data_IF_842092716297
#
_entry.id   IF_842092716297
#
_cell.length_a   1.000
_cell.length_b   1.000
_cell.length_c   1.000
_cell.angle_alpha   90.00
_cell.angle_beta   90.00
_cell.angle_gamma   90.00
#
_symmetry.space_group_name_H-M   'P 1'
#
loop_
_entity.id
_entity.type
_entity.pdbx_description
1 polymer ?
#
# COMPACT_ATOMS: atom_id res chain seq x y z
N UNK A 1 -6.31 28.14 -7.34
CA UNK A 1 -7.14 28.00 -6.55
C UNK A 1 -6.82 26.05 -6.10
N UNK A 2 -5.73 25.79 -5.02
CA UNK A 2 -5.39 24.60 -5.09
C UNK A 2 -6.61 24.14 -4.57
N UNK A 3 -7.40 22.45 -5.14
CA UNK A 3 -8.14 22.12 -4.10
C UNK A 3 -7.67 21.05 -3.51
N UNK A 4 -7.79 21.62 -2.32
CA UNK A 4 -7.50 20.60 -1.22
C UNK A 4 -7.93 19.28 -1.03
N UNK A 5 -7.62 17.86 -1.29
CA UNK A 5 -7.64 17.17 -0.62
C UNK A 5 -8.31 16.41 0.49
N UNK A 6 -9.46 16.48 1.06
CA UNK A 6 -9.37 16.36 2.55
C UNK A 6 -8.62 14.60 2.78
N UNK A 7 -7.60 15.02 3.25
CA UNK A 7 -6.65 13.54 4.00
C UNK A 7 -8.29 12.48 4.76
N UNK A 8 -8.45 11.82 4.27
CA UNK A 8 -8.79 10.89 4.97
C UNK A 8 -8.12 10.46 6.40
N UNK A 9 -9.20 9.75 7.00
CA UNK A 9 -8.25 9.28 8.49
C UNK A 9 -7.14 7.96 8.26
N UNK A 10 -6.87 7.06 7.56
CA UNK A 10 -6.46 6.68 7.03
C UNK A 10 -4.84 7.16 6.35
N UNK A 11 -5.66 8.40 5.71
CA UNK A 11 -4.07 9.15 5.10
C UNK A 11 -3.52 9.93 6.29
N UNK A 12 -4.15 10.08 7.31
CA UNK A 12 -3.36 11.00 8.91
C UNK A 12 -2.75 9.92 9.18
N UNK A 13 -3.01 8.43 9.23
CA UNK A 13 -2.11 7.64 10.20
C UNK A 13 -0.96 7.40 9.48
N UNK A 14 -0.89 7.12 8.37
CA UNK A 14 -0.04 7.00 7.21
C UNK A 14 0.79 8.09 7.05
N UNK A 15 0.72 9.21 7.09
CA UNK A 15 1.51 10.20 6.76
C UNK A 15 1.42 10.39 4.69
N UNK A 16 0.71 9.93 4.47
CA UNK A 16 0.71 10.00 2.89
C UNK A 16 -0.62 9.56 2.55
N UNK A 17 -0.95 10.38 1.14
CA UNK A 17 -2.28 10.12 0.72
C UNK A 17 -2.70 8.79 -0.35
N UNK A 18 -3.49 7.30 0.15
CA UNK A 18 -3.25 6.18 -0.63
C UNK A 18 -3.06 7.00 -1.88
N UNK A 19 -2.07 5.94 -2.99
CA UNK A 19 -1.74 5.55 -4.34
C UNK A 19 -1.28 7.10 -4.46
N UNK A 20 -0.60 7.57 -3.71
CA UNK A 20 0.28 9.13 -4.53
C UNK A 20 1.33 8.33 -4.92
N UNK A 21 1.71 8.03 -4.91
CA UNK A 21 3.34 7.10 -5.94
C UNK A 21 2.69 6.09 -6.61
N UNK A 22 1.50 5.52 -6.74
CA UNK A 22 1.07 4.53 -7.45
C UNK A 22 0.56 3.56 -6.50
N UNK A 23 0.17 2.53 -7.46
CA UNK A 23 -0.70 1.24 -6.58
C UNK A 23 -0.14 0.12 -7.22
N UNK A 24 0.26 -0.83 -7.04
CA UNK A 24 0.96 -2.22 -7.49
C UNK A 24 -0.05 -3.44 -6.95
N UNK A 25 0.20 -4.06 -8.50
CA UNK A 25 -0.47 -5.46 -8.07
C UNK A 25 -0.49 -6.37 -6.78
N UNK A 26 -1.36 -7.34 -6.52
CA UNK A 26 -0.61 -8.37 -5.43
C UNK A 26 0.64 -8.75 -6.35
N UNK A 27 0.30 -9.85 -7.33
CA UNK A 27 1.28 -10.54 -8.39
C UNK A 27 3.02 -9.44 -8.15
N UNK A 28 2.34 -8.33 -8.40
CA UNK A 28 3.56 -7.38 -8.32
C UNK A 28 4.59 -6.47 -7.27
N UNK A 29 3.85 -7.02 -6.13
CA UNK A 29 4.53 -7.03 -4.69
C UNK A 29 5.35 -8.37 -4.10
N UNK A 30 4.47 -9.15 -4.48
CA UNK A 30 5.15 -10.68 -4.21
C UNK A 30 6.37 -10.92 -4.78
N UNK A 31 6.43 -10.47 -6.42
CA UNK A 31 7.64 -10.28 -7.08
C UNK A 31 9.09 -9.70 -6.11
N UNK A 32 8.32 -8.45 -6.10
CA UNK A 32 9.49 -7.47 -6.15
C UNK A 32 9.76 -7.39 -4.79
N UNK A 33 9.15 -8.27 -3.33
CA UNK A 33 9.50 -8.39 -1.83
C UNK A 33 9.80 -10.02 -1.95
N UNK A 34 9.72 -10.36 -2.96
CA UNK A 34 10.24 -11.92 -3.10
C UNK A 34 9.89 -12.47 -2.45
N UNK A 35 8.40 -12.59 -2.06
CA UNK A 35 7.78 -13.07 -1.16
C UNK A 35 6.14 -13.75 -1.70
N UNK A 36 6.04 -14.74 -0.87
CA UNK A 36 4.93 -15.48 -1.32
C UNK A 36 3.01 -14.70 -1.11
N UNK A 37 2.22 -15.36 -1.03
CA UNK A 37 0.69 -14.70 -1.26
C UNK A 37 0.54 -14.56 0.53
N UNK A 38 0.83 -15.67 1.04
CA UNK A 38 0.39 -15.76 2.59
C UNK A 38 1.85 -15.24 3.48
N UNK A 39 2.39 -14.56 2.71
CA UNK A 39 3.23 -13.73 3.62
C UNK A 39 2.95 -12.04 3.30
N UNK A 40 2.73 -11.83 1.84
CA UNK A 40 1.65 -10.98 1.93
C UNK A 40 0.95 -10.29 2.58
N UNK A 41 0.06 -11.21 2.82
CA UNK A 41 -1.52 -11.35 3.54
C UNK A 41 -1.51 -10.99 5.08
N UNK A 42 -0.15 -11.49 5.50
CA UNK A 42 -0.06 -11.56 7.03
C UNK A 42 0.40 -9.94 7.22
N UNK A 43 1.48 -9.36 6.30
CA UNK A 43 1.84 -8.37 6.01
C UNK A 43 0.81 -7.38 5.83
N UNK A 44 -0.13 -7.22 5.33
CA UNK A 44 -1.38 -6.44 5.15
C UNK A 44 -1.70 -6.57 6.61
N UNK A 45 -2.37 -7.58 7.07
CA UNK A 45 -3.39 -8.23 8.46
C UNK A 45 -2.42 -6.81 9.20
N UNK A 46 -1.31 -7.60 9.22
CA UNK A 46 -0.11 -6.51 10.58
C UNK A 46 -0.62 -5.11 10.57
N UNK A 47 -1.03 -4.60 9.55
CA UNK A 47 -0.84 -3.51 8.93
C UNK A 47 0.50 -2.72 8.44
N UNK A 48 1.35 -3.31 7.84
CA UNK A 48 3.33 -3.66 7.33
C UNK A 48 2.73 -3.05 5.95
N UNK A 49 1.95 -2.98 5.46
CA UNK A 49 1.36 -2.79 3.98
C UNK A 49 -0.05 -2.46 3.64
N UNK A 50 -0.29 -1.37 2.78
CA UNK A 50 -1.30 -0.86 2.52
C UNK A 50 -2.39 -1.50 1.58
N UNK A 51 -3.42 -2.47 1.37
CA UNK A 51 -4.44 -2.52 0.64
C UNK A 51 -5.86 -1.72 0.08
N UNK A 52 -5.89 -1.49 -1.01
CA UNK A 52 -7.06 -0.88 -1.41
C UNK A 52 -7.54 -1.67 -2.50
N UNK A 53 -9.08 -1.94 -1.93
CA UNK A 53 -9.52 -2.66 -3.05
C UNK A 53 -10.98 -1.48 -4.08
N UNK A 54 -10.53 -1.52 -5.22
CA UNK A 54 -11.34 -1.07 -6.28
C UNK A 54 -12.80 -1.15 -6.42
N UNK A 55 -13.08 0.08 -6.14
CA UNK A 55 -15.24 -0.25 -6.06
C UNK A 55 -15.33 -0.90 -7.46
N UNK A 56 -15.20 -0.49 -8.49
CA UNK A 56 -15.31 -0.42 -9.65
C UNK A 56 -15.10 -2.02 -10.09
N UNK A 57 -13.99 -2.48 -10.34
CA UNK A 57 -13.21 -3.85 -10.98
C UNK A 57 -13.08 -4.93 -9.70
N UNK A 58 -13.06 -4.50 -8.38
CA UNK A 58 -13.09 -5.28 -7.04
C UNK A 58 -11.60 -5.68 -7.10
N UNK A 59 -10.52 -5.27 -8.03
CA UNK A 59 -9.43 -5.00 -7.86
C UNK A 59 -8.38 -5.04 -6.34
N UNK A 60 -7.37 -5.83 -6.16
CA UNK A 60 -6.92 -5.55 -4.95
C UNK A 60 -5.77 -5.10 -5.52
N UNK A 61 -5.30 -3.91 -4.74
CA UNK A 61 -4.17 -3.10 -4.82
C UNK A 61 -3.76 -3.01 -3.77
N UNK A 62 -2.11 -2.55 -3.62
CA UNK A 62 -1.21 -2.50 -2.49
C UNK A 62 -0.45 -0.89 -2.81
N UNK A 63 -0.88 -0.33 -1.93
CA UNK A 63 -0.18 0.94 -1.89
C UNK A 63 1.36 0.94 -2.18
N UNK A 64 2.14 1.54 -3.83
CA UNK A 64 3.40 1.34 -3.60
C UNK A 64 3.99 2.05 -2.95
N UNK A 65 4.33 3.76 -2.05
CA UNK A 65 4.38 3.74 -0.78
C UNK A 65 4.62 3.11 0.18
N UNK A 66 3.69 2.41 0.57
CA UNK A 66 3.44 1.59 2.05
C UNK A 66 5.12 0.55 1.90
N UNK A 67 4.88 -0.07 0.54
CA UNK A 67 5.83 -1.22 0.39
C UNK A 67 7.23 -0.53 0.23
N UNK A 68 7.76 0.58 0.16
CA UNK A 68 8.96 1.04 -0.29
C UNK A 68 9.16 1.31 1.20
N UNK A 69 8.22 2.03 1.69
CA UNK A 69 8.71 2.18 3.64
C UNK A 69 8.46 1.13 4.31
N UNK A 70 7.99 -0.07 4.05
CA UNK A 70 8.20 -1.62 4.74
C UNK A 70 9.94 -1.81 4.17
N UNK A 71 10.24 -1.92 3.02
CA UNK A 71 11.28 -2.00 2.84
C UNK A 71 12.76 -1.37 3.11
N UNK A 72 12.52 -0.33 3.57
CA UNK A 72 13.53 0.96 3.63
C UNK A 72 13.49 0.49 5.34
N UNK A 73 12.54 0.05 6.07
CA UNK A 73 12.44 -0.45 7.16
C UNK A 73 13.28 -1.51 7.53
N UNK A 74 14.08 -2.39 6.40
CA UNK A 74 14.11 -3.32 7.08
C UNK A 74 15.90 -3.26 6.67
N UNK A 75 16.53 -2.02 6.17
CA UNK A 75 17.97 -1.87 5.91
C UNK A 75 18.52 -1.48 7.27
N UNK A 76 17.83 -1.90 8.43
CA UNK A 76 18.39 -1.55 9.90
C UNK A 76 19.44 -2.78 10.34
#
# INVERSE_FOLDING_TARGET
MSTGHKRGDADLEHGYVFGCDGLMGVSEVCDHLSIGRATLDRLVVRGALRKGKDGETGRVSICKRSVMEYVRGMEV
#
